data_IF_243310552576
#
_entry.id   IF_243310552576
#
_cell.length_a   1.000
_cell.length_b   1.000
_cell.length_c   1.000
_cell.angle_alpha   90.00
_cell.angle_beta   90.00
_cell.angle_gamma   90.00
#
_symmetry.space_group_name_H-M   'P 1'
#
loop_
_entity.id
_entity.type
_entity.pdbx_description
1 polymer ?
#
# COMPACT_ATOMS: atom_id res chain seq x y z
N UNK A 1 -12.11 -6.62 1.11
CA UNK A 1 -12.10 -6.10 -0.29
C UNK A 1 -12.71 -6.75 -1.53
N UNK A 2 -13.14 -5.90 -2.93
CA UNK A 2 -13.68 -6.72 -3.60
C UNK A 2 -12.21 -7.12 -4.64
N UNK A 3 -12.42 -8.19 -4.97
CA UNK A 3 -11.12 -8.34 -6.07
C UNK A 3 -10.31 -7.27 -6.55
N UNK A 4 -11.36 -6.48 -7.74
CA UNK A 4 -11.12 -4.90 -7.99
C UNK A 4 -10.65 -4.47 -7.02
N UNK A 5 -10.54 -3.82 -5.84
CA UNK A 5 -10.59 -3.02 -5.25
C UNK A 5 -8.27 -3.16 -4.43
N UNK A 6 -8.86 -4.48 -4.20
CA UNK A 6 -7.21 -5.14 -4.06
C UNK A 6 -6.05 -4.48 -5.75
N UNK A 7 -6.46 -5.26 -6.87
CA UNK A 7 -6.17 -5.03 -8.11
C UNK A 7 -5.25 -3.24 -8.04
N UNK A 8 -6.32 -2.60 -7.87
CA UNK A 8 -6.57 -0.88 -7.91
C UNK A 8 -5.37 -0.45 -6.76
N UNK A 9 -5.58 -1.03 -5.89
CA UNK A 9 -4.36 -0.62 -4.68
C UNK A 9 -3.14 -0.87 -4.64
N UNK A 10 -2.75 -2.26 -5.95
CA UNK A 10 -1.43 -2.99 -6.12
C UNK A 10 -0.98 -2.01 -7.17
N UNK A 11 -1.86 -1.78 -8.16
CA UNK A 11 -1.29 -0.79 -9.64
C UNK A 11 -1.24 0.22 -9.11
N UNK A 12 -1.82 0.91 -7.89
CA UNK A 12 -1.50 2.80 -7.19
C UNK A 12 -0.20 2.15 -6.52
N UNK A 13 0.56 1.26 -6.21
CA UNK A 13 1.44 0.79 -5.47
C UNK A 13 2.51 0.77 -6.45
N UNK A 14 2.67 -0.09 -7.41
CA UNK A 14 3.64 -0.09 -8.52
C UNK A 14 3.73 1.35 -9.02
N UNK A 15 2.60 1.99 -9.43
CA UNK A 15 3.23 3.18 -9.56
C UNK A 15 4.05 4.40 -8.89
N UNK A 16 3.58 4.27 -7.08
CA UNK A 16 4.12 5.07 -6.44
C UNK A 16 5.66 4.61 -6.74
N UNK A 17 5.97 3.01 -6.64
CA UNK A 17 7.22 2.94 -6.74
C UNK A 17 8.03 3.52 -7.30
N UNK A 18 7.70 3.89 -8.96
CA UNK A 18 7.99 3.82 -9.80
C UNK A 18 8.27 5.35 -9.79
N UNK A 19 7.45 6.15 -9.50
CA UNK A 19 7.66 8.09 -9.28
C UNK A 19 8.70 7.91 -8.07
N UNK A 20 8.56 7.53 -6.86
CA UNK A 20 9.75 7.39 -6.15
C UNK A 20 10.74 7.41 -6.53
N UNK A 21 11.25 6.16 -6.95
CA UNK A 21 12.60 5.94 -7.48
C UNK A 21 13.12 6.79 -8.57
N UNK A 22 12.31 7.64 -9.75
CA UNK A 22 12.59 8.63 -10.60
C UNK A 22 12.45 9.96 -9.82
N UNK A 23 11.93 10.45 -8.79
CA UNK A 23 12.21 11.30 -7.78
C UNK A 23 13.57 11.53 -7.07
N UNK A 24 13.96 10.16 -6.67
CA UNK A 24 14.88 9.47 -5.80
C UNK A 24 16.41 9.71 -6.95
N UNK A 25 16.31 9.28 -8.07
CA UNK A 25 17.16 9.62 -8.76
C UNK A 25 17.38 10.94 -9.58
N UNK A 26 16.48 11.53 -9.91
CA UNK A 26 16.56 12.85 -10.35
C UNK A 26 17.07 13.83 -9.12
N UNK A 27 17.04 13.99 -7.42
CA UNK A 27 17.39 14.61 -6.79
C UNK A 27 18.74 14.54 -6.45
N UNK A 28 19.21 13.03 -6.94
CA UNK A 28 20.53 12.57 -6.84
C UNK A 28 21.83 13.44 -8.24
N UNK A 29 20.88 13.94 -9.38
CA UNK A 29 21.59 14.52 -10.44
C UNK A 29 21.25 15.66 -10.88
N UNK A 30 20.46 16.43 -9.90
CA UNK A 30 20.08 17.91 -10.16
C UNK A 30 20.89 18.75 -8.92
N UNK A 31 21.00 19.81 -9.54
CA UNK A 31 22.16 20.73 -8.98
C UNK A 31 21.27 21.93 -8.72
N UNK A 32 20.51 21.91 -8.73
CA UNK A 32 19.60 23.13 -8.47
C UNK A 32 19.30 22.85 -6.92
N UNK A 33 20.12 23.29 -5.81
CA UNK A 33 19.07 22.74 -4.20
C UNK A 33 17.87 23.21 -4.12
N UNK A 34 17.37 24.16 -4.30
CA UNK A 34 15.83 24.26 -4.33
C UNK A 34 14.80 23.02 -4.57
N UNK A 35 15.48 22.89 -6.13
CA UNK A 35 14.67 21.60 -6.76
C UNK A 35 14.88 20.27 -5.84
N UNK A 36 16.24 20.18 -5.75
CA UNK A 36 16.53 19.09 -5.05
C UNK A 36 15.63 19.13 -4.02
N UNK A 37 15.71 19.70 -2.81
CA UNK A 37 14.73 19.85 -2.01
C UNK A 37 12.98 19.60 -1.96
N UNK A 38 12.97 20.00 -3.25
CA UNK A 38 11.06 19.41 -3.65
C UNK A 38 11.55 18.11 -3.57
N UNK A 39 12.10 17.25 -4.65
CA UNK A 39 12.06 15.91 -4.89
C UNK A 39 12.63 15.25 -3.79
N UNK A 40 13.27 15.39 -2.58
CA UNK A 40 13.51 14.74 -1.70
C UNK A 40 12.22 14.61 -0.92
N UNK A 41 11.65 15.86 -0.87
CA UNK A 41 10.69 16.27 0.23
C UNK A 41 9.30 15.52 -0.93
N UNK A 42 9.56 14.97 -1.64
CA UNK A 42 8.63 13.96 -2.65
C UNK A 42 8.64 12.47 -2.31
N UNK A 43 9.76 12.11 -2.89
CA UNK A 43 10.65 10.93 -2.02
C UNK A 43 10.03 10.78 -0.82
N UNK A 44 10.44 11.54 0.13
CA UNK A 44 9.78 11.39 1.53
C UNK A 44 8.20 10.43 1.78
N UNK A 45 7.59 12.02 1.17
CA UNK A 45 5.76 11.41 1.26
C UNK A 45 5.77 10.64 0.41
N UNK A 46 6.35 10.03 -1.08
CA UNK A 46 5.94 9.24 -1.58
C UNK A 46 6.47 7.62 -0.81
N UNK A 47 7.33 7.61 -0.05
CA UNK A 47 7.59 5.85 0.85
C UNK A 47 6.37 6.20 1.73
N UNK A 48 6.11 7.32 2.40
CA UNK A 48 4.98 7.30 3.66
C UNK A 48 3.59 6.49 2.94
N UNK A 49 3.18 7.30 1.77
CA UNK A 49 2.14 6.90 0.77
C UNK A 49 2.42 5.34 0.61
N UNK A 50 3.43 4.56 0.24
CA UNK A 50 3.91 3.35 -0.46
C UNK A 50 3.61 2.33 1.28
N UNK A 51 3.71 2.98 2.54
CA UNK A 51 3.74 2.10 3.30
C UNK A 51 2.16 2.21 3.95
N UNK A 52 1.39 3.07 3.65
CA UNK A 52 0.14 3.33 3.74
C UNK A 52 -0.80 2.18 2.95
N UNK A 53 -0.25 2.20 1.78
CA UNK A 53 -1.15 1.35 0.43
C UNK A 53 -0.31 -0.13 0.98
N UNK A 54 0.42 -0.71 1.15
CA UNK A 54 1.02 -1.89 1.98
C UNK A 54 -0.26 -2.18 3.20
N UNK A 55 0.11 -1.01 4.15
CA UNK A 55 -0.55 -1.79 4.83
C UNK A 55 -2.35 -1.88 4.77
N UNK A 56 -3.10 -1.25 3.96
CA UNK A 56 -4.38 -1.38 3.46
C UNK A 56 -4.16 -2.87 2.93
N UNK A 57 -3.14 -3.06 1.64
CA UNK A 57 -3.32 -4.49 1.11
C UNK A 57 -3.20 -5.33 2.63
N UNK A 58 -2.56 -5.66 3.68
CA UNK A 58 -2.22 -6.30 4.48
C UNK A 58 -3.86 -6.69 5.23
N UNK A 59 -4.51 -4.90 5.82
CA UNK A 59 -5.39 -5.23 6.30
C UNK A 59 -6.54 -6.16 5.39
N UNK A 60 -6.66 -5.72 4.00
CA UNK A 60 -7.27 -6.72 3.37
C UNK A 60 -7.17 -8.02 3.40
N UNK A 61 -5.88 -8.48 3.01
CA UNK A 61 -5.58 -9.60 3.34
C UNK A 61 -6.04 -10.53 4.87
N UNK A 62 -5.87 -10.08 5.93
CA UNK A 62 -6.02 -10.61 6.93
C UNK A 62 -7.49 -10.32 7.48
N UNK A 63 -8.53 -9.62 6.93
CA UNK A 63 -10.04 -9.22 7.03
C UNK A 63 -10.41 -10.93 6.14
N UNK A 64 -9.81 -10.86 5.31
CA UNK A 64 -10.57 -12.41 4.21
C UNK A 64 -10.42 -13.68 4.93
N UNK A 65 -9.31 -13.80 6.19
CA UNK A 65 -8.98 -14.80 6.88
C UNK A 65 -9.89 -15.20 8.11
N UNK A 66 -10.26 -13.93 8.51
CA UNK A 66 -11.28 -13.95 9.58
C UNK A 66 -13.01 -14.96 9.09
N UNK A 67 -13.39 -14.25 8.42
CA UNK A 67 -14.43 -14.62 8.00
C UNK A 67 -14.48 -15.95 7.50
N UNK A 68 -13.10 -16.70 8.01
CA UNK A 68 -13.04 -18.43 6.93
C UNK A 68 -13.30 -18.95 8.56
N UNK A 69 -13.10 -18.56 9.86
CA UNK A 69 -12.68 -19.43 11.11
C UNK A 69 -13.77 -19.70 12.07
N UNK A 70 -14.76 -18.61 11.78
CA UNK A 70 -16.16 -18.73 12.76
C UNK A 70 -17.28 -19.23 12.33
N UNK A 71 -17.16 -20.63 11.61
CA UNK A 71 -17.92 -21.24 11.05
C UNK A 71 -18.31 -22.38 11.72
N UNK A 72 -17.30 -22.72 12.98
CA UNK A 72 -17.74 -24.31 13.67
C UNK A 72 -17.48 -24.31 15.14
N UNK A 73 -18.37 -23.35 15.56
CA UNK A 73 -18.37 -23.63 16.81
C UNK A 73 -20.42 -23.30 17.20
N UNK A 74 -21.11 -23.60 16.77
CA UNK A 74 -22.34 -23.32 17.26
C UNK A 74 -23.58 -24.73 17.31
N UNK A 75 -23.09 -25.39 18.23
CA UNK A 75 -23.97 -26.76 18.41
C UNK A 75 -24.86 -26.34 18.41
N UNK A 76 -25.93 -27.09 17.92
CA UNK A 76 -27.49 -26.88 18.57
C UNK A 76 -28.05 -28.91 18.28
N UNK A 77 -27.74 -29.28 19.30
CA UNK A 77 -28.30 -30.82 19.59
C UNK A 77 -30.22 -30.54 19.85
N UNK A 78 -30.71 -31.06 18.22
CA UNK A 78 -32.33 -31.26 18.91
C UNK A 78 -32.83 -32.77 18.78
N UNK A 79 -33.22 -33.19 19.73
CA UNK A 79 -34.36 -34.13 19.52
C UNK A 79 -35.02 -34.55 18.57
#
# INVERSE_FOLDING_TARGET
MAPREAFEIHELLTHKNIACTKSSVMAALVKDEALKEILQQDFKMGQNHIRDLRNLLLKSELTNVKTSNTQDMGGTIRH
#
